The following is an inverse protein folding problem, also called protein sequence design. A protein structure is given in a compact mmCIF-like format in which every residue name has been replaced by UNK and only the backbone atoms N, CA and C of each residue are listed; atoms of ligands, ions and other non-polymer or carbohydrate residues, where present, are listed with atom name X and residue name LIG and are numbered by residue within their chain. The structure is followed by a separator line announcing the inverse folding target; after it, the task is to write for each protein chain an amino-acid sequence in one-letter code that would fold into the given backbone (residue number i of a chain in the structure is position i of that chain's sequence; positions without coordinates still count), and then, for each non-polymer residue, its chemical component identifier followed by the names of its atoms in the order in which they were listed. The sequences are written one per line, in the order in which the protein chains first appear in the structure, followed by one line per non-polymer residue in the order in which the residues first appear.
data_IF_314986711136
#
_entry.id   IF_314986711136
#
_cell.length_a   1.000
_cell.length_b   1.000
_cell.length_c   1.000
_cell.angle_alpha   90.00
_cell.angle_beta   90.00
_cell.angle_gamma   90.00
#
_symmetry.space_group_name_H-M   'P 1'
#
loop_
_entity.id
_entity.type
_entity.pdbx_description
1 polymer ?
#
# COMPACT_ATOMS: atom_id res chain seq x y z
N UNK A 1 -6.38 -37.82 30.65
CA UNK A 1 -5.03 -38.30 29.91
C UNK A 1 -4.97 -37.13 28.52
N UNK A 2 -6.14 -37.37 27.82
CA UNK A 2 -6.64 -36.87 26.21
C UNK A 2 -6.67 -35.28 26.33
N UNK A 3 -7.33 -34.65 27.03
CA UNK A 3 -7.26 -33.10 27.03
C UNK A 3 -5.98 -32.49 27.41
N UNK A 4 -5.00 -33.49 28.27
CA UNK A 4 -3.46 -32.67 28.36
C UNK A 4 -2.65 -32.58 27.45
N UNK A 5 -3.09 -33.68 26.38
CA UNK A 5 -2.37 -34.10 25.57
C UNK A 5 -2.80 -33.06 24.61
N UNK A 6 -3.67 -32.66 24.01
CA UNK A 6 -4.38 -32.08 22.91
C UNK A 6 -3.84 -30.43 23.21
N UNK A 7 -4.14 -29.84 24.86
CA UNK A 7 -3.47 -28.60 24.92
C UNK A 7 -1.82 -28.43 24.68
N UNK A 8 -1.02 -29.81 24.75
CA UNK A 8 0.29 -29.53 24.68
C UNK A 8 0.54 -29.90 22.95
N UNK A 9 -0.30 -30.31 22.09
CA UNK A 9 -0.33 -29.92 20.51
C UNK A 9 -0.83 -28.82 20.49
N UNK A 10 -1.44 -28.63 20.69
CA UNK A 10 -2.01 -26.99 20.87
C UNK A 10 -0.77 -25.69 20.71
N UNK A 11 -0.60 -26.16 22.07
CA UNK A 11 0.99 -24.94 22.23
C UNK A 11 2.05 -25.26 21.47
N UNK A 12 2.12 -26.27 20.86
CA UNK A 12 3.13 -26.22 20.21
C UNK A 12 3.47 -26.03 18.42
N UNK A 13 2.11 -25.87 18.06
CA UNK A 13 1.56 -25.31 16.59
C UNK A 13 1.42 -24.03 17.32
N UNK A 14 0.71 -23.60 18.24
CA UNK A 14 1.07 -22.06 18.62
C UNK A 14 2.40 -21.69 18.34
N UNK A 15 3.70 -22.32 19.09
CA UNK A 15 4.59 -21.75 18.86
C UNK A 15 5.35 -21.75 18.08
N UNK A 16 5.03 -23.06 16.73
CA UNK A 16 5.44 -22.96 15.75
C UNK A 16 4.94 -22.23 14.36
N UNK A 17 3.57 -21.38 14.39
CA UNK A 17 3.37 -20.63 13.75
C UNK A 17 3.71 -19.72 14.07
N UNK A 18 4.33 -18.95 15.25
CA UNK A 18 4.50 -17.82 15.53
C UNK A 18 5.91 -17.27 15.34
N UNK A 19 6.72 -18.98 14.96
CA UNK A 19 8.32 -18.59 14.65
C UNK A 19 8.01 -18.89 13.02
N UNK A 20 7.51 -19.16 11.86
CA UNK A 20 7.13 -19.34 11.34
C UNK A 20 6.60 -17.69 10.71
N UNK A 21 5.65 -17.16 11.27
CA UNK A 21 5.43 -15.35 10.89
C UNK A 21 6.79 -14.58 11.49
N UNK A 22 7.50 -14.49 12.39
CA UNK A 22 8.35 -14.22 12.63
C UNK A 22 9.84 -14.94 11.38
N UNK A 23 9.44 -15.28 10.47
CA UNK A 23 10.53 -15.54 9.39
C UNK A 23 10.17 -15.37 8.66
N UNK A 24 9.13 -15.28 8.08
CA UNK A 24 8.04 -14.56 6.92
C UNK A 24 8.77 -13.22 7.08
N UNK A 25 7.85 -12.53 8.13
CA UNK A 25 8.04 -11.00 8.48
C UNK A 25 9.75 -10.48 8.16
N UNK A 26 11.11 -11.08 8.66
CA UNK A 26 12.27 -10.85 8.29
C UNK A 26 12.21 -11.32 7.62
N UNK A 27 11.97 -11.86 6.04
CA UNK A 27 11.92 -11.85 4.94
C UNK A 27 11.64 -10.89 3.78
N UNK A 28 9.96 -10.65 4.56
CA UNK A 28 9.35 -9.71 4.17
C UNK A 28 10.40 -8.23 3.50
N UNK A 29 10.88 -7.68 5.38
CA UNK A 29 11.90 -6.59 5.46
C UNK A 29 13.09 -7.11 4.67
N UNK A 30 13.46 -8.12 4.64
CA UNK A 30 14.85 -7.86 3.57
C UNK A 30 14.34 -8.07 2.31
N UNK A 31 13.44 -8.28 2.28
CA UNK A 31 12.85 -7.99 0.62
C UNK A 31 12.52 -6.69 0.61
N UNK A 32 11.43 -6.31 1.12
CA UNK A 32 11.60 -4.92 1.03
C UNK A 32 12.96 -3.79 1.13
N UNK A 33 13.43 -4.16 1.74
CA UNK A 33 14.85 -3.74 1.66
C UNK A 33 15.46 -3.20 -0.08
N UNK A 34 15.37 -4.50 -0.24
CA UNK A 34 16.55 -5.11 -1.43
C UNK A 34 15.50 -4.21 -2.69
N UNK A 35 14.04 -3.95 -2.77
CA UNK A 35 13.34 -3.47 -3.61
C UNK A 35 13.68 -1.75 -3.05
N UNK A 36 13.29 -1.69 -2.30
CA UNK A 36 13.78 -0.01 -2.04
C UNK A 36 15.08 0.65 -2.22
N UNK A 37 16.50 -0.37 -2.27
CA UNK A 37 17.22 -0.18 -2.76
C UNK A 37 17.39 -0.29 -4.72
N UNK A 38 16.46 -1.45 -4.94
CA UNK A 38 16.28 -1.54 -7.01
C UNK A 38 15.95 -0.25 -7.34
N UNK A 39 14.72 0.32 -6.89
CA UNK A 39 13.34 1.19 -7.39
C UNK A 39 13.69 2.65 -6.86
N UNK A 40 14.92 2.99 -5.20
CA UNK A 40 14.44 3.70 -4.94
C UNK A 40 13.27 3.80 -4.11
N UNK A 41 13.13 5.49 -3.49
CA UNK A 41 12.37 5.62 -2.52
C UNK A 41 11.62 7.21 -2.96
N UNK A 42 10.18 6.89 -3.13
CA UNK A 42 9.78 8.54 -3.66
C UNK A 42 9.30 9.40 -2.87
N UNK A 43 9.44 11.02 -3.22
CA UNK A 43 9.47 11.92 -2.06
C UNK A 43 8.20 11.81 -1.62
N UNK A 44 8.02 12.84 -0.57
CA UNK A 44 6.85 12.73 -0.15
C UNK A 44 7.14 14.88 0.61
N UNK A 45 5.93 15.10 -0.03
CA UNK A 45 5.75 16.56 0.72
C UNK A 45 5.27 17.44 1.18
N UNK A 46 4.66 17.52 1.97
CA UNK A 46 3.11 18.28 2.50
C UNK A 46 3.07 17.24 4.31
N UNK A 47 3.93 15.84 4.64
CA UNK A 47 3.14 14.68 4.65
C UNK A 47 4.10 14.86 6.41
N UNK A 48 3.47 14.03 7.42
CA UNK A 48 3.74 13.33 8.73
C UNK A 48 4.78 12.40 8.15
N UNK A 49 4.72 11.33 7.15
CA UNK A 49 5.24 10.05 6.65
C UNK A 49 6.14 10.77 5.68
N UNK A 50 7.16 10.00 5.68
CA UNK A 50 7.88 9.60 4.17
C UNK A 50 7.51 8.42 3.50
N UNK A 51 7.47 8.15 2.26
CA UNK A 51 7.14 6.93 1.32
C UNK A 51 7.36 5.78 2.14
N UNK A 52 8.87 5.65 3.12
CA UNK A 52 8.78 4.20 3.30
C UNK A 52 7.98 4.14 4.86
N UNK A 53 7.98 5.63 5.38
CA UNK A 53 7.16 5.81 6.83
C UNK A 53 5.46 4.98 6.77
N UNK A 54 5.93 5.48 5.41
CA UNK A 54 3.58 5.40 4.73
C UNK A 54 3.49 4.09 4.20
N UNK A 55 4.81 3.61 4.06
CA UNK A 55 4.58 2.16 3.49
C UNK A 55 4.61 1.20 4.37
N UNK A 56 5.53 1.48 5.29
CA UNK A 56 5.53 0.69 6.73
C UNK A 56 4.14 0.62 7.58
N UNK A 57 3.89 2.03 7.69
CA UNK A 57 1.91 2.05 8.27
C UNK A 57 1.10 1.45 7.12
N UNK A 58 1.17 1.46 6.44
CA UNK A 58 -0.44 0.81 5.53
C UNK A 58 0.43 -0.75 4.94
N UNK A 59 1.46 -1.03 5.64
CA UNK A 59 1.09 -2.59 5.49
C UNK A 59 0.71 -3.38 7.21
N UNK A 60 0.64 -2.81 8.40
CA UNK A 60 -0.04 -3.51 8.82
C UNK A 60 -1.42 -3.33 8.52
N UNK A 61 -2.15 -3.19 8.14
CA UNK A 61 -3.51 -3.23 7.72
C UNK A 61 -3.38 -4.18 6.52
N UNK A 62 -2.79 -4.72 6.17
CA UNK A 62 -2.99 -6.29 4.64
C UNK A 62 -3.70 -7.15 5.76
N UNK A 63 -4.70 -7.74 4.97
CA UNK A 63 -5.32 -8.56 5.81
C UNK A 63 -6.35 -8.85 6.53
N UNK A 64 -6.72 -7.27 6.75
CA UNK A 64 -7.69 -6.32 7.68
C UNK A 64 -8.43 -4.93 7.16
N UNK A 65 -8.52 -3.97 7.52
CA UNK A 65 -8.78 -2.74 7.45
C UNK A 65 -10.15 -2.41 6.17
N UNK A 66 -11.10 -3.27 6.58
CA UNK A 66 -12.26 -2.79 5.79
C UNK A 66 -13.09 -1.69 6.06
N UNK A 67 -12.52 -1.38 7.14
CA UNK A 67 -13.37 0.12 7.70
C UNK A 67 -12.58 1.41 6.38
N UNK A 68 -11.75 0.61 5.12
CA UNK A 68 -11.27 1.79 3.85
C UNK A 68 -11.65 1.21 2.97
N UNK A 69 -12.66 0.19 2.61
CA UNK A 69 -13.61 -0.09 1.57
C UNK A 69 -14.37 1.05 0.94
N UNK A 70 -14.10 0.75 -0.32
CA UNK A 70 -14.60 2.45 -1.32
C UNK A 70 -13.57 3.42 -0.65
N UNK A 71 -12.80 3.48 0.06
CA UNK A 71 -11.83 4.76 0.76
C UNK A 71 -10.02 4.76 0.19
N UNK A 72 -10.23 4.39 -0.96
CA UNK A 72 -8.69 4.00 -1.38
C UNK A 72 -8.16 5.72 -1.18
N UNK A 73 -8.40 6.41 -1.37
CA UNK A 73 -7.68 8.10 -1.58
C UNK A 73 -7.63 8.04 0.48
N UNK A 74 -8.88 7.74 1.56
CA UNK A 74 -8.62 7.81 2.66
C UNK A 74 -7.74 7.19 3.28
N UNK A 75 -7.33 5.88 3.04
CA UNK A 75 -6.42 4.83 2.77
C UNK A 75 -4.99 5.38 3.08
N UNK A 76 -4.57 6.04 1.90
CA UNK A 76 -3.72 6.35 1.61
C UNK A 76 -3.07 7.48 1.80
N UNK A 77 -4.38 8.44 2.24
CA UNK A 77 -3.67 9.87 2.72
C UNK A 77 -3.15 9.60 4.30
N UNK A 78 -4.30 8.56 4.85
CA UNK A 78 -4.16 7.96 6.41
C UNK A 78 -2.24 7.51 6.44
N UNK A 79 -1.97 7.10 5.20
CA UNK A 79 -0.73 6.42 5.44
C UNK A 79 0.36 7.26 5.56
N UNK A 80 0.46 8.81 4.76
CA UNK A 80 1.30 9.50 4.53
C UNK A 80 0.99 10.36 5.69
N UNK A 81 0.10 10.46 6.52
CA UNK A 81 -0.34 11.78 7.48
C UNK A 81 -0.41 13.17 6.99
N UNK A 82 -1.06 13.35 5.71
CA UNK A 82 -1.09 15.02 5.64
C UNK A 82 -1.00 16.40 6.54
N UNK A 83 -0.23 17.12 6.68
CA UNK A 83 0.02 18.32 7.16
C UNK A 83 -1.21 19.22 6.20
N UNK A 84 -1.49 19.31 5.20
CA UNK A 84 -1.99 20.36 4.12
C UNK A 84 -3.35 19.32 4.31
N UNK A 85 -4.23 20.22 3.31
CA UNK A 85 -5.24 19.89 2.57
C UNK A 85 -5.50 18.64 1.71
N UNK A 86 -6.56 17.83 2.30
CA UNK A 86 -7.18 16.29 1.57
C UNK A 86 -7.92 16.59 0.70
N UNK A 87 -7.78 16.00 -0.37
CA UNK A 87 -8.25 16.19 -1.92
C UNK A 87 -9.30 15.36 -1.97
N UNK A 88 -11.12 15.57 -2.11
CA UNK A 88 -12.19 14.49 -2.16
C UNK A 88 -12.43 13.63 -2.94
N UNK A 89 -11.38 13.28 -4.10
CA UNK A 89 -11.59 11.98 -4.62
C UNK A 89 -9.24 11.76 -4.96
N UNK A 90 -9.45 10.14 -5.48
CA UNK A 90 -8.19 9.68 -6.17
C UNK A 90 -7.90 10.71 -7.50
N UNK A 91 -8.87 11.35 -8.56
CA UNK A 91 -8.47 11.76 -9.47
C UNK A 91 -8.24 12.98 -9.36
N UNK A 92 -8.76 14.07 -8.47
CA UNK A 92 -8.39 15.50 -7.63
C UNK A 92 -7.09 14.95 -7.17
N UNK A 93 -6.41 14.43 -6.24
CA UNK A 93 -5.10 13.85 -6.04
C UNK A 93 -4.25 13.49 -7.13
N UNK A 94 -4.26 12.73 -8.29
CA UNK A 94 -3.93 12.72 -9.33
C UNK A 94 -3.52 14.29 -10.36
N UNK A 95 -4.15 14.94 -10.15
CA UNK A 95 -4.30 16.44 -10.77
C UNK A 95 -3.33 17.58 -9.69
N UNK A 96 -3.71 17.07 -8.75
CA UNK A 96 -3.00 18.02 -8.08
C UNK A 96 -1.30 17.76 -7.69
N UNK A 97 -0.65 16.29 -7.76
CA UNK A 97 0.62 15.89 -7.91
C UNK A 97 0.64 16.66 -9.53
N UNK A 98 -0.44 16.44 -10.92
CA UNK A 98 0.40 17.50 -12.29
C UNK A 98 0.57 18.27 -11.85
N UNK A 99 -0.43 18.81 -11.60
CA UNK A 99 0.12 20.53 -11.53
C UNK A 99 1.24 21.05 -10.59
N UNK A 100 1.55 19.98 -9.46
CA UNK A 100 2.82 20.67 -8.51
C UNK A 100 4.32 19.95 -9.15
N UNK A 101 3.66 19.12 -10.64
CA UNK A 101 4.81 18.66 -11.13
C UNK A 101 5.75 17.78 -10.67
N UNK A 102 5.12 16.53 -10.16
CA UNK A 102 5.66 15.45 -9.77
C UNK A 102 5.00 14.42 -9.68
N UNK A 103 4.37 14.91 -11.21
CA UNK A 103 3.68 13.47 -11.31
C UNK A 103 4.31 12.83 -12.87
N UNK A 104 4.21 11.37 -12.74
CA UNK A 104 5.34 10.94 -13.78
C UNK A 104 3.85 9.86 -14.53
N UNK A 105 3.58 10.29 -15.78
CA UNK A 105 1.96 9.90 -16.35
C UNK A 105 2.44 8.74 -17.62
N UNK A 106 1.96 7.83 -17.14
CA UNK A 106 2.26 6.47 -17.93
C UNK A 106 3.41 5.31 -17.73
N UNK A 107 4.30 6.43 -16.86
CA UNK A 107 5.30 5.70 -16.57
C UNK A 107 5.59 4.02 -15.29
N UNK A 108 6.02 3.34 -15.94
CA UNK A 108 5.41 2.14 -15.27
C UNK A 108 6.89 1.19 -14.46
N UNK A 109 7.80 2.17 -14.20
CA UNK A 109 8.75 2.49 -13.23
C UNK A 109 9.08 3.46 -11.88
N UNK A 110 8.00 2.80 -10.59
CA UNK A 110 7.54 3.76 -10.12
C UNK A 110 8.56 3.33 -8.86
N UNK A 111 8.96 4.31 -8.05
CA UNK A 111 9.93 4.12 -6.68
C UNK A 111 9.19 3.49 -5.53
N UNK A 112 9.69 3.37 -4.48
CA UNK A 112 8.88 2.31 -3.12
C UNK A 112 8.05 3.20 -2.65
N UNK A 113 6.73 3.85 -1.92
CA UNK A 113 5.99 4.34 -1.71
C UNK A 113 5.35 5.41 -2.74
N UNK A 114 5.54 5.08 -4.15
CA UNK A 114 4.81 5.95 -5.11
C UNK A 114 3.48 6.14 -4.90
N UNK A 115 2.96 7.43 -4.92
CA UNK A 115 0.96 7.02 -4.96
C UNK A 115 0.54 6.50 -6.46
N UNK A 116 -0.05 5.90 -6.95
CA UNK A 116 0.16 5.36 -8.21
C UNK A 116 -2.15 5.24 -8.49
N UNK A 117 -1.99 5.44 -9.97
CA UNK A 117 -3.21 5.87 -10.25
C UNK A 117 -3.89 5.64 -11.10
N UNK A 118 -5.10 4.70 -10.82
CA UNK A 118 -5.77 4.05 -12.64
C UNK A 118 -7.20 5.16 -12.44
N UNK A 119 -7.81 4.90 -13.94
CA UNK A 119 -9.16 5.59 -14.32
C UNK A 119 -9.68 4.34 -14.41
N UNK A 120 -10.23 4.18 -12.92
CA UNK A 120 -11.38 3.16 -12.86
C UNK A 120 -12.44 3.24 -12.75
N UNK A 121 -13.45 2.44 -13.05
CA UNK A 121 -15.02 2.54 -12.87
C UNK A 121 -15.56 3.51 -11.80
N UNK A 122 -15.25 3.62 -11.20
CA UNK A 122 -16.09 4.47 -9.78
C UNK A 122 -15.49 5.65 -10.25
N UNK A 123 -16.29 7.05 -9.62
CA UNK A 123 -16.35 8.44 -10.04
C UNK A 123 -15.12 8.89 -9.68
N UNK A 124 -14.10 8.39 -8.19
CA UNK A 124 -13.24 8.62 -7.28
C UNK A 124 -12.16 8.82 -8.06
N UNK A 125 -12.26 7.61 -9.20
CA UNK A 125 -11.00 6.34 -9.51
C UNK A 125 -10.00 6.16 -8.97
N UNK A 126 -9.21 5.29 -8.97
CA UNK A 126 -8.34 4.39 -7.63
C UNK A 126 -6.53 5.00 -7.66
N UNK A 127 -6.58 4.54 -6.30
CA UNK A 127 -5.38 5.23 -5.94
C UNK A 127 -4.47 4.14 -5.20
N UNK A 128 -3.56 3.75 -4.93
CA UNK A 128 -2.99 2.94 -4.22
C UNK A 128 -1.39 3.24 -4.07
N UNK A 129 -0.58 2.55 -3.15
CA UNK A 129 0.69 3.18 -3.03
C UNK A 129 1.43 1.31 -3.87
N UNK A 130 2.72 1.85 -4.51
CA UNK A 130 4.12 0.93 -4.62
C UNK A 130 4.70 1.02 -3.48
N UNK A 131 4.55 -0.86 -3.43
CA UNK A 131 4.98 -1.53 -2.35
C UNK A 131 6.40 -2.22 -2.81
N UNK A 132 6.96 -1.92 -4.09
CA UNK A 132 8.19 -2.34 -4.99
C UNK A 132 8.17 -3.39 -5.31
N UNK A 133 8.73 -3.92 -6.69
CA UNK A 133 8.47 -5.49 -6.94
C UNK A 133 7.17 -5.64 -8.08
N UNK A 134 6.77 -4.99 -8.51
CA UNK A 134 5.72 -4.87 -9.39
C UNK A 134 4.32 -4.85 -8.37
N UNK A 135 4.87 -4.89 -6.67
CA UNK A 135 3.34 -4.80 -6.06
C UNK A 135 2.78 -3.48 -5.92
N UNK A 136 1.40 -3.33 -5.49
CA UNK A 136 0.58 -2.22 -4.70
C UNK A 136 -0.13 -2.76 -3.89
N UNK A 137 -0.10 -1.69 -2.65
CA UNK A 137 -0.60 -2.04 -1.64
C UNK A 137 -2.15 -1.16 -1.73
N UNK A 138 -3.21 -1.66 -1.77
CA UNK A 138 -4.49 -0.99 -1.96
C UNK A 138 -5.58 -1.18 -1.24
N UNK A 139 -6.42 -0.84 -0.90
CA UNK A 139 -8.08 -1.05 -0.70
C UNK A 139 -9.01 -1.79 -1.47
N UNK A 140 -10.11 -2.40 -1.28
CA UNK A 140 -10.66 -3.16 -2.34
C UNK A 140 -10.82 -4.61 -2.53
N UNK A 141 -9.27 -5.01 -2.04
CA UNK A 141 -8.37 -6.60 -2.04
C UNK A 141 -9.43 -7.17 -1.25
N UNK A 142 -9.39 -8.44 -1.98
CA UNK A 142 -9.94 -9.49 -0.91
C UNK A 142 -11.39 -9.36 0.02
N UNK A 143 -12.43 -9.22 -0.72
CA UNK A 143 -13.83 -8.59 0.05
C UNK A 143 -13.11 -7.31 0.45
N UNK A 144 -13.04 -6.35 0.34
CA UNK A 144 -13.12 -4.76 0.60
C UNK A 144 -11.74 -4.67 1.64
N UNK A 145 -11.33 -5.38 1.67
CA UNK A 145 -9.81 -5.48 2.63
C UNK A 145 -8.63 -4.31 2.13
N UNK A 146 -7.54 -4.41 3.00
CA UNK A 146 -6.67 -3.81 2.22
C UNK A 146 -5.47 -5.04 1.89
N UNK A 147 -5.23 -4.91 0.69
CA UNK A 147 -4.02 -5.80 0.66
C UNK A 147 -3.16 -5.78 -0.52
N UNK A 148 -2.01 -6.30 -0.84
CA UNK A 148 -1.35 -6.32 -1.58
C UNK A 148 -1.88 -7.12 -3.22
N UNK A 149 -1.77 -6.33 -4.78
CA UNK A 149 -1.99 -6.76 -5.93
C UNK A 149 -0.97 -6.86 -6.69
N UNK A 150 -0.54 -7.11 -7.72
CA UNK A 150 0.12 -6.88 -8.81
C UNK A 150 -0.03 -5.52 -9.62
N UNK A 151 0.73 -5.19 -10.54
CA UNK A 151 0.28 -3.84 -11.18
C UNK A 151 -0.60 -4.65 -11.98
N UNK A 152 -0.10 -5.60 -12.45
CA UNK A 152 -1.10 -6.45 -14.18
C UNK A 152 -2.56 -6.82 -13.45
N UNK A 153 -2.75 -6.92 -11.94
CA UNK A 153 -4.07 -7.00 -11.15
C UNK A 153 -4.83 -5.58 -11.33
N UNK A 154 -4.35 -4.47 -10.91
CA UNK A 154 -4.94 -3.27 -10.75
C UNK A 154 -5.02 -2.91 -12.74
N UNK A 155 -4.26 -3.09 -13.18
CA UNK A 155 -4.60 -2.38 -14.36
C UNK A 155 -6.02 -2.76 -15.29
N UNK A 156 -6.47 -4.34 -14.68
CA UNK A 156 -7.98 -4.65 -14.98
C UNK A 156 -9.05 -3.89 -14.38
N UNK A 157 -8.81 -3.06 -13.40
CA UNK A 157 -9.33 -2.16 -12.82
C UNK A 157 -9.87 -1.15 -13.28
N UNK A 158 -8.89 -0.80 -14.68
CA UNK A 158 -9.03 0.49 -15.13
C UNK A 158 -8.07 0.96 -16.18
N UNK A 159 -7.95 1.88 -16.95
CA UNK A 159 -6.65 2.50 -17.09
C UNK A 159 -5.74 3.07 -16.16
N UNK A 160 -4.14 2.62 -16.08
CA UNK A 160 -3.40 2.77 -15.78
C UNK A 160 -2.95 4.34 -16.38
N UNK A 161 -3.05 5.35 -15.36
CA UNK A 161 -2.52 6.90 -15.33
C UNK A 161 -0.74 7.33 -15.53
N UNK A 162 -0.51 6.60 -14.40
CA UNK A 162 1.05 6.79 -13.81
C UNK A 162 1.08 6.75 -12.25
N UNK A 163 2.00 7.70 -11.85
CA UNK A 163 2.78 7.47 -10.52
C UNK A 163 3.00 9.10 -10.01
N UNK A 164 2.82 9.12 -8.68
CA UNK A 164 3.30 10.58 -8.20
C UNK A 164 4.35 10.42 -6.99
N UNK A 165 4.71 11.38 -6.41
CA UNK A 165 5.36 11.64 -5.19
C UNK A 165 4.15 11.96 -4.38
N UNK A 166 4.26 11.82 -2.94
CA UNK A 166 2.83 12.40 -2.32
C UNK A 166 3.08 13.65 -2.34
N UNK A 167 2.27 14.30 -2.58
CA UNK A 167 2.43 15.99 -2.56
C UNK A 167 0.67 16.59 -1.72
N UNK A 168 0.98 16.86 -0.60
CA UNK A 168 0.06 17.88 0.27
C UNK A 168 0.49 19.09 0.31
N UNK A 169 0.80 19.82 -0.02
CA UNK A 169 1.04 21.83 -0.15
C UNK A 169 0.11 21.89 -1.07
#
# INVERSE_FOLDING_TARGET
AEIARLIEVSKNSLAQSLELRGQVKKQYEELQARLMAASGIANAKGTGRNAQQALAWAMKWVGGGSRYDGLCLGFVDDAYDPKGGRMPTAISQWYRAKRAGVAHPGDRTPPVGAQMFWWSGNAARHIGMYAGGGMVITTGAFGGRVGLRTQEDMDAWGPYLGWADAYYD
#
